data_IF_037272032712
#
_entry.id   IF_037272032712
#
_cell.length_a   1.000
_cell.length_b   1.000
_cell.length_c   1.000
_cell.angle_alpha   90.00
_cell.angle_beta   90.00
_cell.angle_gamma   90.00
#
_symmetry.space_group_name_H-M   'P 1'
#
loop_
_entity.id
_entity.type
_entity.pdbx_description
1 polymer ?
#
# COMPACT_ATOMS: atom_id res chain seq x y z
N UNK A 1 4.22 -1.52 13.21
CA UNK A 1 4.94 -1.70 12.28
C UNK A 1 6.78 -1.25 11.95
N UNK A 2 6.55 0.08 13.18
CA UNK A 2 8.30 0.56 13.41
C UNK A 2 9.03 -0.65 13.26
N UNK A 3 8.67 -1.64 14.24
CA UNK A 3 9.62 -2.92 14.84
C UNK A 3 9.71 -3.09 13.67
N UNK A 4 8.66 -3.56 12.41
CA UNK A 4 9.15 -4.53 11.78
C UNK A 4 10.08 -3.97 10.75
N UNK A 5 9.78 -2.81 10.48
CA UNK A 5 10.60 -1.88 9.57
C UNK A 5 12.09 -1.73 10.11
N UNK A 6 12.61 -1.70 10.74
CA UNK A 6 13.32 -1.98 11.52
C UNK A 6 14.10 -3.71 11.70
N UNK A 7 13.37 -4.90 11.73
CA UNK A 7 13.71 -6.10 11.84
C UNK A 7 14.25 -6.28 10.29
N UNK A 8 13.43 -6.15 9.27
CA UNK A 8 13.24 -5.85 7.99
C UNK A 8 14.36 -5.52 7.42
N UNK A 9 14.73 -4.39 7.72
CA UNK A 9 16.28 -3.69 7.29
C UNK A 9 17.23 -4.15 7.65
N UNK A 10 17.43 -4.69 9.04
CA UNK A 10 18.76 -5.65 9.42
C UNK A 10 18.98 -6.85 8.86
N UNK A 11 17.50 -7.30 8.47
CA UNK A 11 17.39 -8.93 7.78
C UNK A 11 17.79 -8.23 6.23
N UNK A 12 17.56 -7.61 5.64
CA UNK A 12 17.58 -7.11 4.16
C UNK A 12 18.70 -6.39 3.53
N UNK A 13 19.71 -6.23 4.28
CA UNK A 13 20.67 -5.74 4.09
C UNK A 13 21.68 -6.09 2.85
N UNK A 14 21.60 -7.47 2.74
CA UNK A 14 22.21 -8.02 1.74
C UNK A 14 21.29 -8.31 0.49
N UNK A 15 20.28 -7.56 0.47
CA UNK A 15 19.09 -7.64 -0.45
C UNK A 15 19.34 -6.17 -1.49
N UNK A 16 19.43 -6.59 -3.07
CA UNK A 16 19.76 -5.76 -3.31
C UNK A 16 18.92 -4.49 -4.14
N UNK A 17 17.62 -4.70 -3.71
CA UNK A 17 16.23 -4.27 -4.25
C UNK A 17 15.38 -4.04 -2.45
N UNK A 18 14.77 -2.94 -2.08
CA UNK A 18 14.07 -2.85 -0.93
C UNK A 18 12.89 -1.74 -0.91
N UNK A 19 12.07 -1.82 -1.24
CA UNK A 19 10.70 -0.88 -1.59
C UNK A 19 9.92 -0.72 -0.18
N UNK A 20 9.29 0.31 0.01
CA UNK A 20 8.28 0.39 1.28
C UNK A 20 6.84 0.26 0.36
N UNK A 21 6.12 -0.56 0.92
CA UNK A 21 4.47 -0.50 0.19
C UNK A 21 4.08 0.65 1.27
N UNK A 22 2.76 1.21 0.40
CA UNK A 22 1.82 1.36 0.86
C UNK A 22 0.58 0.87 1.75
N UNK A 23 0.46 1.26 3.22
CA UNK A 23 -0.88 0.99 3.55
C UNK A 23 -2.08 1.55 3.56
N UNK A 24 -3.22 0.50 3.22
CA UNK A 24 -4.73 1.40 3.30
C UNK A 24 -4.70 2.12 4.24
N UNK A 25 -5.39 3.61 3.85
CA UNK A 25 -5.42 4.64 4.30
C UNK A 25 -6.81 4.76 5.59
N UNK A 26 -5.95 4.95 6.66
CA UNK A 26 -6.86 4.62 8.29
C UNK A 26 -6.54 5.81 8.70
N UNK A 27 -7.67 6.79 9.37
CA UNK A 27 -7.82 7.89 10.26
C UNK A 27 -7.01 8.21 11.23
N UNK A 28 -5.94 8.59 10.94
CA UNK A 28 -4.60 9.07 12.23
C UNK A 28 -4.88 10.42 11.97
N UNK A 29 -4.17 10.68 14.08
CA UNK A 29 -4.12 12.01 14.49
C UNK A 29 -3.04 12.56 13.98
N UNK A 30 -1.76 11.61 13.84
CA UNK A 30 -0.41 11.99 13.57
C UNK A 30 0.03 11.44 11.92
N UNK A 31 0.76 12.34 11.21
CA UNK A 31 0.33 11.97 10.09
C UNK A 31 2.69 11.65 9.49
N UNK A 32 2.66 10.62 9.89
CA UNK A 32 4.04 10.63 8.73
C UNK A 32 3.40 10.16 6.80
N UNK A 33 3.30 11.06 6.61
CA UNK A 33 3.13 11.26 5.19
C UNK A 33 3.87 10.33 4.43
N UNK A 34 3.47 9.56 3.75
CA UNK A 34 3.98 8.74 2.33
C UNK A 34 4.39 9.08 1.30
N UNK A 35 5.30 9.40 1.55
CA UNK A 35 6.32 10.12 -0.32
C UNK A 35 6.59 9.29 -1.01
N UNK A 36 5.84 8.53 -2.07
CA UNK A 36 6.18 7.61 -3.24
C UNK A 36 7.47 7.77 -3.94
N UNK A 37 7.74 7.33 -4.69
CA UNK A 37 9.02 7.18 -5.13
C UNK A 37 9.24 6.50 -6.47
N UNK A 38 8.04 5.45 -6.31
CA UNK A 38 8.40 4.56 -7.94
C UNK A 38 6.14 4.44 -7.65
N UNK A 39 6.23 4.33 -8.90
CA UNK A 39 4.51 3.64 -9.52
C UNK A 39 4.55 2.27 -10.34
N UNK A 40 3.59 1.33 -9.66
CA UNK A 40 3.37 0.13 -10.45
C UNK A 40 1.88 0.43 -11.16
N UNK A 41 1.72 -0.02 -12.24
CA UNK A 41 0.56 0.29 -12.83
C UNK A 41 -0.26 -0.68 -12.66
N UNK A 42 -1.35 -0.90 -12.45
CA UNK A 42 -2.02 -2.27 -11.73
C UNK A 42 -3.41 -1.77 -12.60
N UNK A 43 -3.55 -1.54 -13.30
CA UNK A 43 -4.95 -1.17 -14.25
C UNK A 43 -5.25 -2.41 -14.41
N UNK A 44 -4.71 -3.47 -15.18
CA UNK A 44 -4.98 -5.03 -15.53
C UNK A 44 -5.26 -6.04 -14.66
N UNK A 45 -4.71 -5.51 -13.22
CA UNK A 45 -4.91 -6.22 -11.87
C UNK A 45 -5.50 -6.20 -10.44
N UNK A 46 -6.08 -4.91 -11.07
CA UNK A 46 -7.05 -4.24 -9.85
C UNK A 46 -7.91 -4.80 -9.01
N UNK A 47 -8.65 -5.85 -10.47
CA UNK A 47 -9.62 -6.85 -9.85
C UNK A 47 -9.41 -7.77 -8.90
N UNK A 48 -8.29 -8.56 -9.21
CA UNK A 48 -6.98 -9.86 -8.49
C UNK A 48 -7.24 -8.81 -7.48
N UNK A 49 -6.00 -7.34 -6.90
CA UNK A 49 -6.09 -7.24 -5.50
C UNK A 49 -7.15 -7.10 -4.90
N UNK A 50 -8.63 -6.69 -5.32
CA UNK A 50 -9.74 -6.00 -4.78
C UNK A 50 -10.39 -7.38 -4.38
N UNK A 51 -10.62 -8.65 -5.33
CA UNK A 51 -10.26 -9.87 -4.56
C UNK A 51 -9.70 -10.49 -3.53
N UNK A 52 -8.49 -10.95 -3.79
CA UNK A 52 -7.47 -10.78 -2.71
C UNK A 52 -8.32 -10.36 -1.34
N UNK A 53 -8.45 -8.63 -1.34
CA UNK A 53 -8.62 -8.32 -0.18
C UNK A 53 -10.21 -8.32 0.64
N UNK A 54 -10.73 -8.86 -0.18
CA UNK A 54 -12.00 -9.19 -0.11
C UNK A 54 -12.05 -10.51 0.94
N UNK A 55 -11.35 -11.35 1.06
CA UNK A 55 -10.67 -13.16 1.67
C UNK A 55 -10.69 -12.75 3.09
N UNK A 56 -10.17 -11.01 3.34
CA UNK A 56 -9.38 -11.13 4.42
C UNK A 56 -10.72 -10.50 5.49
N UNK A 57 -11.59 -11.43 5.95
CA UNK A 57 -13.20 -10.94 6.35
C UNK A 57 -13.56 -10.35 7.86
N UNK A 58 -12.34 -10.79 8.56
CA UNK A 58 -12.08 -10.00 9.93
C UNK A 58 -11.63 -8.93 9.71
N UNK A 59 -10.88 -8.86 9.17
CA UNK A 59 -10.19 -7.22 8.56
C UNK A 59 -11.11 -6.55 8.22
N UNK A 60 -12.03 -6.90 7.37
CA UNK A 60 -13.08 -6.49 6.37
C UNK A 60 -14.48 -5.64 7.91
N UNK A 61 -14.65 -6.53 8.67
CA UNK A 61 -15.99 -6.71 9.48
C UNK A 61 -15.87 -5.74 11.02
N UNK A 62 -14.04 -5.93 11.30
CA UNK A 62 -13.32 -5.14 12.08
C UNK A 62 -13.24 -3.65 11.72
N UNK A 63 -13.18 -3.01 10.56
CA UNK A 63 -13.17 -1.72 10.08
C UNK A 63 -14.62 -1.35 10.09
N UNK A 64 -15.48 -2.25 9.20
CA UNK A 64 -16.48 -1.47 9.25
C UNK A 64 -17.68 -1.42 10.56
N UNK A 65 -17.06 -1.51 11.62
CA UNK A 65 -17.97 -1.41 12.86
C UNK A 65 -17.59 -0.42 13.52
N UNK A 66 -16.28 0.27 12.74
CA UNK A 66 -16.36 1.87 12.90
C UNK A 66 -16.59 2.74 11.89
N UNK A 67 -17.01 2.42 11.15
CA UNK A 67 -17.35 2.91 9.73
C UNK A 67 -16.56 3.03 8.84
N UNK A 68 -15.83 2.06 8.48
CA UNK A 68 -14.45 2.26 7.35
C UNK A 68 -14.44 1.64 6.35
N UNK A 69 -14.94 1.33 5.31
CA UNK A 69 -14.79 0.55 4.56
C UNK A 69 -13.69 0.70 3.43
N UNK A 70 -12.89 -0.87 4.37
CA UNK A 70 -12.06 -1.14 3.31
C UNK A 70 -11.09 -1.17 1.71
N UNK A 71 -12.00 -1.88 1.74
CA UNK A 71 -12.17 -2.13 -0.26
C UNK A 71 -12.12 -0.89 -0.98
N UNK A 72 -13.64 -0.26 -0.58
CA UNK A 72 -13.64 1.06 -0.94
C UNK A 72 -12.57 2.37 -0.86
N UNK A 73 -11.60 1.98 0.16
CA UNK A 73 -10.52 2.69 0.50
C UNK A 73 -9.28 2.50 -0.20
N UNK A 74 -9.32 1.65 -0.61
CA UNK A 74 -8.41 0.44 -1.27
C UNK A 74 -8.43 1.03 -2.87
N UNK A 75 -9.77 1.02 -3.39
CA UNK A 75 -10.02 1.38 -4.36
C UNK A 75 -9.34 2.55 -5.15
N UNK A 76 -9.82 3.62 -4.06
CA UNK A 76 -9.78 4.75 -4.11
C UNK A 76 -8.42 5.49 -4.04
N UNK A 77 -7.02 4.30 -3.17
CA UNK A 77 -6.13 5.28 -2.72
C UNK A 77 -5.51 4.69 -3.96
N UNK A 78 -5.81 3.37 -5.07
CA UNK A 78 -5.67 3.18 -5.84
C UNK A 78 -5.34 3.69 -7.22
N UNK A 79 -6.73 4.36 -7.00
CA UNK A 79 -7.04 5.44 -8.49
C UNK A 79 -6.42 7.16 -8.51
N UNK A 80 -6.46 7.28 -6.83
CA UNK A 80 -5.47 8.54 -6.58
C UNK A 80 -4.01 8.03 -6.90
N UNK A 81 -2.99 7.29 -7.04
CA UNK A 81 -1.97 6.96 -7.10
C UNK A 81 -2.27 6.33 -8.55
N UNK A 82 -3.26 6.03 -9.44
CA UNK A 82 -3.16 6.22 -10.87
C UNK A 82 -3.00 7.39 -11.35
N UNK A 83 -4.08 8.60 -10.59
CA UNK A 83 -3.73 9.84 -11.33
C UNK A 83 -2.40 10.47 -11.28
N UNK A 84 -1.79 10.05 -10.45
CA UNK A 84 -0.09 10.40 -10.02
C UNK A 84 0.81 10.20 -11.15
N UNK A 85 0.75 8.91 -11.48
CA UNK A 85 1.28 7.88 -12.54
C UNK A 85 0.55 7.97 -14.21
N UNK A 86 -0.40 8.67 -14.17
CA UNK A 86 -0.98 8.56 -15.62
C UNK A 86 -1.69 7.59 -15.83
N UNK A 87 -1.94 6.52 -15.48
CA UNK A 87 -2.54 5.76 -15.80
C UNK A 87 -3.85 5.23 -14.51
N UNK A 88 -4.85 4.55 -15.01
CA UNK A 88 -6.24 4.47 -14.44
C UNK A 88 -6.12 3.79 -12.72
N UNK A 89 -4.68 2.79 -12.45
CA UNK A 89 -5.17 2.24 -11.41
C UNK A 89 -3.46 1.88 -11.53
N UNK A 90 -3.05 2.60 -9.73
CA UNK A 90 -1.02 2.26 -9.38
C UNK A 90 -1.36 1.75 -7.80
N UNK A 91 0.02 1.15 -7.88
CA UNK A 91 0.55 1.05 -6.68
C UNK A 91 2.12 1.53 -6.53
N UNK A 92 1.66 2.50 -5.03
CA UNK A 92 2.63 3.53 -4.86
C UNK A 92 4.10 2.38 -4.09
N UNK A 93 5.04 2.64 -3.90
CA UNK A 93 6.55 2.58 -3.02
C UNK A 93 7.50 3.58 -3.21
N UNK A 94 8.13 3.72 -1.93
CA UNK A 94 8.96 4.42 -1.34
C UNK A 94 10.47 3.32 -1.72
N UNK A 95 11.14 3.93 -2.54
CA UNK A 95 12.46 3.02 -2.77
C UNK A 95 13.30 3.13 -1.56
N UNK A 96 14.12 2.41 -0.62
CA UNK A 96 14.43 2.49 0.11
C UNK A 96 16.13 2.18 -0.21
N UNK A 97 16.16 1.26 -1.14
CA UNK A 97 17.49 0.57 -1.90
C UNK A 97 17.49 0.12 -3.18
N UNK A 98 17.87 0.49 -4.19
CA UNK A 98 18.35 -0.47 -5.26
C UNK A 98 19.07 -0.11 -6.13
N UNK A 99 19.67 -1.48 -6.54
CA UNK A 99 21.07 -1.50 -6.93
C UNK A 99 20.70 -2.23 -8.44
N UNK A 100 21.27 -1.75 -9.40
CA UNK A 100 21.58 -2.07 -10.93
C UNK A 100 22.15 -3.02 -10.93
#
# INVERSE_FOLDING_TARGET
HIATFKTTMSAARYVPNVYCYEQIPIPRLYLNSFCPDYYVNITDTIEKKLNSSKAHISQIKKYKSIGLNIIENLEILSKFRGVQAKCKYAEAFKIIKKVW
#
